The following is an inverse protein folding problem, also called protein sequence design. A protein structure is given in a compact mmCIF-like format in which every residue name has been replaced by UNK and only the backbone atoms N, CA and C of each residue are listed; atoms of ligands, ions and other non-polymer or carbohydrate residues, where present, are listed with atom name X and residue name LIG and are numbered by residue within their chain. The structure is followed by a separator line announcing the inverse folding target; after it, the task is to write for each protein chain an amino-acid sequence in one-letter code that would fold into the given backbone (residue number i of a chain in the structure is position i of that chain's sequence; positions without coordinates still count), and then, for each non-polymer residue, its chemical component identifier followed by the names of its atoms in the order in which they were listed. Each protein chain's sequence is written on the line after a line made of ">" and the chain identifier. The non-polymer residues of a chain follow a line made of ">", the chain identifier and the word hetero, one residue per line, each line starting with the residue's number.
data_IF_391330432024
#
_entry.id   IF_391330432024
#
_cell.length_a   1.000
_cell.length_b   1.000
_cell.length_c   1.000
_cell.angle_alpha   90.00
_cell.angle_beta   90.00
_cell.angle_gamma   90.00
#
_symmetry.space_group_name_H-M   'P 1'
#
loop_
_entity.id
_entity.type
_entity.pdbx_description
1 polymer ?
#
# COMPACT_ATOMS: atom_id res chain seq x y z
N UNK A 1 -8.22 -0.96 3.34
CA UNK A 1 -9.28 -2.23 4.12
C UNK A 1 -9.13 -2.76 3.04
N UNK A 2 -9.78 -2.61 1.87
CA UNK A 2 -10.19 -4.04 0.77
C UNK A 2 -8.88 -4.43 0.47
N UNK A 3 -7.87 -4.58 0.58
CA UNK A 3 -6.84 -5.56 0.43
C UNK A 3 -5.99 -6.25 1.53
N UNK A 4 -6.31 -5.32 3.12
CA UNK A 4 -6.02 -5.89 4.11
C UNK A 4 -7.41 -7.23 4.27
N UNK A 5 -8.67 -6.70 3.85
CA UNK A 5 -9.39 -7.84 4.01
C UNK A 5 -9.39 -9.43 3.66
N UNK A 6 -8.88 -9.02 2.13
CA UNK A 6 -8.64 -9.85 1.41
C UNK A 6 -7.15 -10.78 0.97
N UNK A 7 -6.11 -10.38 1.88
CA UNK A 7 -5.23 -10.56 2.41
C UNK A 7 -5.07 -11.04 3.72
N UNK A 8 -5.87 -10.96 4.56
CA UNK A 8 -6.33 -11.59 6.13
C UNK A 8 -5.55 -10.79 6.76
N UNK A 9 -4.75 -9.50 6.29
CA UNK A 9 -3.74 -9.01 7.05
C UNK A 9 -4.54 -7.20 7.63
N UNK A 10 -3.60 -6.59 8.95
CA UNK A 10 -4.25 -5.44 9.23
C UNK A 10 -3.84 -4.81 8.68
N UNK A 11 -4.75 -3.34 8.41
CA UNK A 11 -4.00 -2.35 7.60
C UNK A 11 -2.77 -1.53 7.76
N UNK A 12 -2.90 -1.68 8.78
CA UNK A 12 -1.69 -1.04 9.41
C UNK A 12 0.02 -1.34 8.59
N UNK A 13 -0.07 -2.83 8.08
CA UNK A 13 0.87 -3.18 7.19
C UNK A 13 1.21 -3.49 5.82
N UNK A 14 -0.33 -2.93 5.53
CA UNK A 14 -0.63 -2.32 4.41
C UNK A 14 -0.70 -1.10 3.48
N UNK A 15 0.73 -0.68 2.85
CA UNK A 15 1.14 0.26 1.93
C UNK A 15 1.04 0.20 0.38
N UNK A 16 0.30 1.23 0.00
CA UNK A 16 0.01 1.50 -1.43
C UNK A 16 0.58 2.53 -2.02
N UNK A 17 0.85 2.79 -3.30
CA UNK A 17 1.64 3.79 -3.75
C UNK A 17 1.23 3.75 -4.82
N UNK A 18 2.27 4.84 -5.23
CA UNK A 18 2.14 5.11 -7.12
C UNK A 18 0.81 4.76 -8.38
N UNK A 19 -0.37 5.01 -7.76
CA UNK A 19 -1.52 5.34 -8.54
C UNK A 19 -1.65 5.80 -9.79
N UNK A 20 -1.41 5.42 -10.50
CA UNK A 20 -1.68 5.99 -11.92
C UNK A 20 -3.49 5.39 -12.43
N UNK A 21 -4.22 7.07 -12.78
CA UNK A 21 -5.13 6.53 -13.25
C UNK A 21 -5.45 6.43 -14.71
N UNK A 22 -6.13 5.44 -16.01
CA UNK A 22 -6.00 5.51 -16.73
C UNK A 22 -7.09 7.18 -17.37
N UNK A 23 -6.14 8.05 -18.15
CA UNK A 23 -7.26 8.68 -18.57
C UNK A 23 -8.61 8.16 -19.56
N UNK A 24 -9.97 9.35 -19.12
CA UNK A 24 -11.04 8.67 -19.49
C UNK A 24 -11.37 7.82 -18.10
N UNK A 25 -10.83 7.27 -17.54
CA UNK A 25 -11.79 6.44 -16.04
C UNK A 25 -11.70 5.70 -16.37
N UNK A 26 -12.27 4.79 -15.08
CA UNK A 26 -12.74 2.97 -15.53
C UNK A 26 -11.64 2.27 -14.78
N UNK A 27 -10.05 2.18 -14.95
CA UNK A 27 -9.27 1.79 -14.73
C UNK A 27 -7.90 2.50 -13.66
N UNK A 28 -7.65 1.96 -12.61
CA UNK A 28 -6.86 2.42 -12.04
C UNK A 28 -5.67 1.70 -11.29
N UNK A 29 -4.57 1.48 -11.97
CA UNK A 29 -3.10 1.09 -11.85
C UNK A 29 -2.09 1.41 -10.32
N UNK A 30 -1.72 0.61 -9.43
CA UNK A 30 -1.22 1.21 -8.11
C UNK A 30 -0.33 -0.16 -7.87
N UNK A 31 0.59 0.00 -6.80
CA UNK A 31 1.51 -0.64 -6.29
C UNK A 31 0.79 -1.01 -4.75
N UNK A 32 0.96 -2.55 -4.08
CA UNK A 32 0.94 -2.22 -2.83
C UNK A 32 2.10 -2.97 -2.15
N UNK A 33 2.32 -2.91 -1.01
CA UNK A 33 3.31 -4.00 -0.49
C UNK A 33 2.66 -4.32 0.99
N UNK A 34 2.59 -5.60 0.74
CA UNK A 34 2.30 -6.03 2.20
C UNK A 34 3.36 -6.48 2.90
N UNK A 35 3.58 -6.09 4.25
CA UNK A 35 4.50 -6.40 4.85
C UNK A 35 4.30 -7.38 6.40
N UNK A 36 4.96 -8.31 6.96
CA UNK A 36 4.68 -9.43 8.03
C UNK A 36 4.23 -8.35 9.33
N UNK A 37 5.55 -7.27 9.64
CA UNK A 37 5.90 -6.46 10.66
C UNK A 37 6.08 -4.96 10.19
N UNK A 38 5.43 -4.14 10.99
CA UNK A 38 5.81 -2.73 11.32
C UNK A 38 7.36 -2.23 11.57
N UNK A 39 7.74 -3.54 11.75
CA UNK A 39 9.32 -2.88 11.74
C UNK A 39 9.97 -2.88 10.35
N UNK A 40 10.00 -3.63 9.85
CA UNK A 40 10.39 -4.50 8.18
C UNK A 40 9.86 -3.29 7.56
N UNK A 41 8.16 -2.83 8.01
CA UNK A 41 7.85 -1.50 6.57
C UNK A 41 8.34 -0.11 7.07
N UNK A 42 8.97 0.44 8.35
CA UNK A 42 9.44 1.23 8.91
C UNK A 42 11.18 1.59 8.54
N UNK A 43 11.72 0.07 8.10
CA UNK A 43 13.36 -0.62 8.32
C UNK A 43 13.44 -0.07 6.29
N UNK A 44 12.80 -0.66 5.86
CA UNK A 44 12.26 -0.59 4.05
C UNK A 44 11.71 0.39 3.46
N UNK A 45 10.78 1.20 3.81
CA UNK A 45 10.24 2.02 3.12
C UNK A 45 11.17 3.56 3.62
N UNK A 46 11.01 4.19 2.35
CA UNK A 46 11.55 5.44 2.88
C UNK A 46 10.59 6.71 3.28
N UNK A 47 11.19 7.48 4.33
CA UNK A 47 10.85 8.19 5.18
C UNK A 47 9.63 9.18 4.39
N UNK A 48 9.43 9.36 3.15
CA UNK A 48 8.08 10.49 2.99
C UNK A 48 6.97 9.16 2.43
N UNK A 49 6.84 8.06 2.61
CA UNK A 49 5.60 6.86 2.53
C UNK A 49 5.07 6.75 3.85
N UNK A 50 5.64 7.06 4.93
CA UNK A 50 5.61 6.56 6.45
C UNK A 50 5.18 7.63 6.51
N UNK A 51 4.68 8.96 6.40
CA UNK A 51 3.86 9.77 6.41
C UNK A 51 2.77 10.55 6.00
N UNK A 52 2.49 9.46 4.85
CA UNK A 52 0.94 9.44 4.30
C UNK A 52 0.11 8.66 4.93
#
# INVERSE_FOLDING_TARGET
>A
EKLAKMYKTTPDVVFVFGFKTQFGGGKTTGFGMIYDSLDYAKKNEPKYRLQR
#
